data_IF_931505177056
#
_entry.id   IF_931505177056
#
_cell.length_a   1.000
_cell.length_b   1.000
_cell.length_c   1.000
_cell.angle_alpha   90.00
_cell.angle_beta   90.00
_cell.angle_gamma   90.00
#
_symmetry.space_group_name_H-M   'P 1'
#
loop_
_entity.id
_entity.type
_entity.pdbx_description
1 polymer ?
#
# COMPACT_ATOMS: atom_id res chain seq x y z
N UNK A 1 0.25 -34.29 1.50
CA UNK A 1 0.03 -32.97 1.06
C UNK A 1 -0.84 -32.01 1.55
N UNK A 2 -0.18 -31.15 1.27
CA UNK A 2 -0.63 -29.77 2.14
C UNK A 2 -2.10 -29.47 1.25
N UNK A 3 -3.36 -29.46 1.64
CA UNK A 3 -4.65 -28.46 1.02
C UNK A 3 -4.60 -27.34 1.57
N UNK A 4 -4.23 -26.36 0.68
CA UNK A 4 -4.11 -25.08 1.11
C UNK A 4 -5.75 -24.79 0.82
N UNK A 5 -6.48 -24.54 1.52
CA UNK A 5 -8.17 -23.62 1.68
C UNK A 5 -7.78 -22.71 1.44
N UNK A 6 -9.12 -21.49 1.17
CA UNK A 6 -9.04 -20.31 0.62
C UNK A 6 -8.98 -19.83 2.17
N UNK A 7 -9.08 -20.07 3.55
CA UNK A 7 -9.09 -19.40 4.58
C UNK A 7 -7.72 -19.07 4.94
N UNK A 8 -6.75 -20.13 4.12
CA UNK A 8 -5.78 -20.14 4.80
C UNK A 8 -4.40 -19.28 3.98
N UNK A 9 -4.69 -18.74 2.81
CA UNK A 9 -4.50 -18.04 1.81
C UNK A 9 -4.92 -16.23 1.65
N UNK A 10 -5.82 -16.09 2.22
CA UNK A 10 -6.28 -14.37 1.83
C UNK A 10 -5.09 -13.76 3.24
N UNK A 11 -4.90 -14.14 4.18
CA UNK A 11 -4.02 -13.55 5.54
C UNK A 11 -2.56 -13.38 4.74
N UNK A 12 -1.65 -14.18 3.74
CA UNK A 12 -0.97 -14.04 3.14
C UNK A 12 -1.16 -13.21 2.02
N UNK A 13 -2.22 -13.08 1.28
CA UNK A 13 -2.84 -12.09 -0.08
C UNK A 13 -2.33 -10.74 0.76
N UNK A 14 -3.28 -10.73 1.83
CA UNK A 14 -3.47 -9.01 2.21
C UNK A 14 -2.30 -8.84 2.70
N UNK A 15 -1.02 -9.43 3.37
CA UNK A 15 -0.07 -9.22 3.68
C UNK A 15 0.87 -8.65 2.98
N UNK A 16 0.75 -9.29 1.67
CA UNK A 16 1.32 -9.15 0.29
C UNK A 16 0.89 -7.86 -0.52
N UNK A 17 0.05 -7.66 -0.75
CA UNK A 17 -1.21 -6.59 -1.04
C UNK A 17 -0.26 -5.00 0.01
N UNK A 18 -0.42 -5.07 1.34
CA UNK A 18 0.06 -3.94 1.98
C UNK A 18 1.45 -3.54 1.86
N UNK A 19 2.21 -4.51 2.08
CA UNK A 19 3.65 -4.68 1.93
C UNK A 19 4.12 -4.39 0.71
N UNK A 20 3.68 -5.11 0.03
CA UNK A 20 3.56 -4.14 -1.86
C UNK A 20 3.20 -2.70 -1.92
N UNK A 21 2.34 -2.37 -1.49
CA UNK A 21 1.37 -1.02 -1.80
C UNK A 21 2.41 -0.06 -1.11
N UNK A 22 3.07 -0.31 0.34
CA UNK A 22 3.67 0.44 1.43
C UNK A 22 4.90 0.64 0.82
N UNK A 23 5.83 -0.64 0.15
CA UNK A 23 6.83 -0.97 -0.74
C UNK A 23 7.24 0.25 -2.29
N UNK A 24 6.12 0.20 -3.15
CA UNK A 24 5.96 0.91 -4.11
C UNK A 24 5.96 2.18 -3.76
N UNK A 25 4.80 2.51 -2.72
CA UNK A 25 4.54 4.31 -2.12
C UNK A 25 5.61 4.49 -2.02
N UNK A 26 6.79 4.45 -1.55
CA UNK A 26 8.06 4.88 -0.71
C UNK A 26 8.69 4.99 -2.25
N UNK A 27 8.53 4.29 -3.37
CA UNK A 27 9.48 4.15 -4.72
C UNK A 27 8.92 5.23 -5.36
N UNK A 28 7.82 5.19 -5.55
CA UNK A 28 7.24 6.66 -6.29
C UNK A 28 7.00 7.69 -5.77
N UNK A 29 7.23 7.56 -4.38
CA UNK A 29 7.51 8.80 -3.65
C UNK A 29 8.76 9.47 -3.61
N UNK A 30 10.14 8.44 -3.88
CA UNK A 30 11.43 8.62 -4.89
C UNK A 30 11.29 9.52 -5.73
N UNK A 31 10.75 9.29 -6.71
CA UNK A 31 10.55 9.38 -8.28
C UNK A 31 9.88 10.81 -8.33
N UNK A 32 8.47 11.01 -7.41
CA UNK A 32 8.11 12.51 -7.11
C UNK A 32 8.81 12.85 -7.11
N UNK A 33 9.83 13.18 -5.88
CA UNK A 33 10.89 14.09 -5.40
C UNK A 33 11.78 14.24 -6.49
N UNK A 34 12.42 13.35 -7.50
CA UNK A 34 13.19 13.62 -8.01
C UNK A 34 12.32 14.14 -9.64
N UNK A 35 11.62 14.37 -9.74
CA UNK A 35 11.07 15.05 -10.62
C UNK A 35 10.17 16.55 -10.38
N UNK A 36 10.28 17.21 -9.17
CA UNK A 36 10.34 18.66 -8.69
C UNK A 36 11.25 18.95 -8.85
N UNK A 37 10.99 20.83 -9.75
CA UNK A 37 12.43 21.35 -9.92
C UNK A 37 12.32 22.61 -8.94
N UNK A 38 11.17 22.98 -8.30
CA UNK A 38 11.28 24.33 -7.41
C UNK A 38 10.83 23.91 -6.09
N UNK A 39 11.60 24.30 -5.26
CA UNK A 39 11.38 24.01 -3.56
C UNK A 39 9.91 24.69 -2.76
N UNK A 40 8.83 24.81 -3.54
CA UNK A 40 7.45 24.95 -3.46
C UNK A 40 6.75 23.87 -3.50
N UNK A 41 6.64 23.08 -4.62
CA UNK A 41 6.66 22.15 -4.74
C UNK A 41 7.01 20.65 -4.40
N UNK A 42 8.14 20.86 -3.66
CA UNK A 42 8.83 19.97 -2.64
C UNK A 42 7.92 19.26 -1.35
N UNK A 43 6.93 20.78 -1.03
CA UNK A 43 6.11 20.24 0.17
C UNK A 43 5.60 18.80 0.08
N UNK A 44 5.69 18.09 1.52
CA UNK A 44 5.44 16.86 1.66
C UNK A 44 4.30 16.36 1.35
N UNK A 45 3.46 17.56 1.83
CA UNK A 45 2.00 17.81 1.25
C UNK A 45 1.20 17.21 -0.38
N UNK A 46 2.33 17.73 -0.98
CA UNK A 46 2.37 17.28 -2.62
C UNK A 46 2.57 16.41 -3.19
N UNK A 47 3.75 15.93 -2.61
CA UNK A 47 4.00 13.92 -2.65
C UNK A 47 3.30 13.09 -2.36
N UNK A 48 3.05 13.61 -0.87
CA UNK A 48 1.93 12.16 -0.49
C UNK A 48 0.38 12.30 -1.07
N UNK A 49 -0.21 13.53 -1.62
CA UNK A 49 -1.29 13.67 -2.67
C UNK A 49 -0.96 13.53 -3.68
N UNK A 50 0.03 13.22 -4.50
CA UNK A 50 0.59 13.03 -5.95
C UNK A 50 -0.48 11.90 -6.42
N UNK A 51 -0.98 12.36 -7.53
CA UNK A 51 -1.90 11.18 -8.45
C UNK A 51 -1.02 9.87 -8.73
N UNK A 52 0.34 9.88 -9.25
CA UNK A 52 1.10 8.73 -8.74
C UNK A 52 0.73 7.78 -8.00
N UNK A 53 0.68 8.66 -7.07
CA UNK A 53 0.51 7.25 -5.46
C UNK A 53 -0.88 6.85 -5.25
N UNK A 54 -1.91 7.19 -6.15
CA UNK A 54 -3.14 6.44 -5.89
C UNK A 54 -3.29 5.09 -5.78
N UNK A 55 -2.52 4.17 -7.15
CA UNK A 55 -2.36 3.24 -7.21
C UNK A 55 -1.77 2.37 -5.98
N UNK A 56 -1.32 2.70 -5.26
CA UNK A 56 -0.65 2.59 -3.75
C UNK A 56 -1.32 2.64 -2.84
N UNK A 57 -2.05 3.66 -2.60
CA UNK A 57 -3.27 3.74 -1.89
C UNK A 57 -4.31 2.54 -2.09
N UNK A 58 -4.64 2.30 -3.07
CA UNK A 58 -5.62 1.16 -3.34
C UNK A 58 -5.37 0.13 -2.65
N UNK A 59 -4.07 0.00 -3.44
CA UNK A 59 -3.30 -1.48 -3.06
C UNK A 59 -2.99 -1.93 -1.46
N UNK A 60 -2.86 -0.46 -0.81
CA UNK A 60 -2.69 -0.84 0.64
C UNK A 60 -4.01 -1.00 1.34
N UNK A 61 -5.60 0.14 0.80
CA UNK A 61 -6.43 -0.07 1.40
C UNK A 61 -7.06 -1.85 0.80
N UNK A 62 -6.84 -2.33 -0.27
CA UNK A 62 -7.16 -4.08 -0.62
C UNK A 62 -7.07 -4.46 0.18
N UNK A 63 -5.29 -4.48 0.86
CA UNK A 63 -4.84 -5.40 1.51
C UNK A 63 -5.11 -5.16 3.00
N UNK A 64 -5.66 -4.10 3.52
CA UNK A 64 -6.38 -3.64 4.81
C UNK A 64 -7.82 -4.36 4.91
N UNK A 65 -8.49 -3.86 3.61
CA UNK A 65 -9.99 -4.48 3.68
C UNK A 65 -10.41 -6.05 3.75
N UNK A 66 -9.09 -6.39 2.61
CA UNK A 66 -8.93 -8.33 3.07
C UNK A 66 -8.52 -8.53 4.19
N UNK A 67 -7.59 -8.28 4.84
CA UNK A 67 -7.35 -8.58 6.27
C UNK A 67 -8.67 -8.62 6.91
N UNK A 68 -9.59 -7.22 7.02
CA UNK A 68 -10.53 -7.18 8.22
C UNK A 68 -11.78 -8.29 7.63
N UNK A 69 -11.90 -8.08 6.29
CA UNK A 69 -13.40 -9.35 5.71
C UNK A 69 -12.86 -11.07 6.50
N UNK A 70 -10.80 -11.23 6.12
CA UNK A 70 -11.06 -12.49 6.97
C UNK A 70 -11.03 -12.61 8.52
N UNK A 71 -11.38 -11.68 9.02
CA UNK A 71 -11.87 -11.29 10.42
C UNK A 71 -10.34 -10.93 11.39
N UNK A 72 -9.34 -9.94 10.66
CA UNK A 72 -8.26 -10.11 11.08
C UNK A 72 -9.14 -8.74 12.20
N UNK A 73 -8.17 -8.43 13.26
CA UNK A 73 -8.41 -7.21 13.95
C UNK A 73 -7.24 -6.41 14.19
N UNK A 74 -7.96 -5.00 14.65
CA UNK A 74 -7.16 -4.21 14.41
C UNK A 74 -6.53 -3.69 16.06
N UNK A 75 -5.24 -3.59 16.53
CA UNK A 75 -5.55 -3.57 18.23
C UNK A 75 -5.49 -4.54 18.97
N UNK A 76 -6.11 -5.41 19.06
CA UNK A 76 -6.57 -6.42 20.24
C UNK A 76 -5.22 -7.02 20.28
#
# INVERSE_FOLDING_TARGET
MVTLTVESIIPFVAVALLVGGLVGQGFEMRKIRKSINTEEELNPKNVFLDKRNIKWYVMIGAGLALWYAAGGKFGQ
#
